data_IF_952801117682
#
_entry.id   IF_952801117682
#
_cell.length_a   1.000
_cell.length_b   1.000
_cell.length_c   1.000
_cell.angle_alpha   90.00
_cell.angle_beta   90.00
_cell.angle_gamma   90.00
#
_symmetry.space_group_name_H-M   'P 1'
#
loop_
_entity.id
_entity.type
_entity.pdbx_description
1 polymer ?
#
# COMPACT_ATOMS: atom_id res chain seq x y z
N UNK A 1 5.30 1.33 -21.03
CA UNK A 1 6.41 0.54 -19.70
C UNK A 1 5.79 -0.21 -18.77
N UNK A 2 6.50 -1.03 -18.60
CA UNK A 2 6.52 -1.79 -17.34
C UNK A 2 6.75 -1.48 -16.76
N UNK A 3 5.61 -1.01 -15.03
CA UNK A 3 6.21 -1.28 -13.49
C UNK A 3 7.44 -1.54 -13.07
N UNK A 4 8.13 -0.77 -12.53
CA UNK A 4 9.40 -1.72 -11.77
C UNK A 4 9.12 -2.05 -10.50
N UNK A 5 9.04 -3.15 -9.39
CA UNK A 5 9.06 -3.01 -7.72
C UNK A 5 10.94 -2.51 -7.33
N UNK A 6 11.20 -2.15 -5.93
CA UNK A 6 11.92 -2.08 -5.49
C UNK A 6 13.47 -2.19 -5.81
N UNK A 7 13.08 -3.69 -6.41
CA UNK A 7 14.33 -4.55 -6.42
C UNK A 7 14.68 -4.16 -7.80
N UNK A 8 13.89 -3.38 -8.81
CA UNK A 8 14.12 -3.02 -10.06
C UNK A 8 14.29 -4.16 -11.19
N UNK A 9 13.11 -4.92 -10.84
CA UNK A 9 12.39 -5.90 -11.60
C UNK A 9 10.88 -5.47 -11.62
N UNK A 10 9.86 -6.40 -12.53
CA UNK A 10 9.15 -6.02 -13.28
C UNK A 10 7.87 -6.13 -11.89
N UNK A 11 7.24 -5.17 -11.93
CA UNK A 11 6.21 -5.15 -10.36
C UNK A 11 5.06 -6.11 -10.20
N UNK A 12 5.08 -6.99 -9.19
CA UNK A 12 4.18 -8.30 -9.22
C UNK A 12 2.74 -7.57 -8.91
N UNK A 13 1.70 -8.45 -8.62
CA UNK A 13 0.44 -8.40 -8.54
C UNK A 13 0.95 -8.08 -6.53
N UNK A 14 -0.36 -7.23 -6.19
CA UNK A 14 -0.60 -6.96 -5.02
C UNK A 14 -1.62 -8.07 -3.91
N UNK A 15 -2.61 -7.78 -4.94
CA UNK A 15 -4.08 -8.82 -4.38
C UNK A 15 -4.95 -8.12 -5.64
N UNK A 16 -5.69 -9.01 -5.59
CA UNK A 16 -6.94 -9.36 -6.50
C UNK A 16 -8.25 -9.51 -5.31
N UNK A 17 -7.89 -9.93 -4.22
CA UNK A 17 -8.95 -10.12 -3.42
C UNK A 17 -8.29 -9.97 -1.71
N UNK A 18 -8.78 -8.51 -1.29
CA UNK A 18 -9.73 -7.29 -2.15
C UNK A 18 -8.90 -6.72 -3.52
N UNK A 19 -9.59 -6.01 -4.35
CA UNK A 19 -8.96 -5.85 -5.67
C UNK A 19 -7.74 -4.34 -5.31
N UNK A 20 -7.36 -4.26 -5.36
CA UNK A 20 -6.04 -2.61 -4.68
C UNK A 20 -5.67 -2.05 -6.74
N UNK A 21 -5.21 -1.56 -5.84
CA UNK A 21 -4.98 -0.29 -6.83
C UNK A 21 -5.02 0.65 -7.13
N UNK A 22 -4.39 1.72 -8.12
CA UNK A 22 -4.94 3.16 -8.06
C UNK A 22 -5.86 2.68 -9.38
N UNK A 23 -5.01 2.20 -10.70
CA UNK A 23 -6.25 1.38 -11.52
C UNK A 23 -7.00 0.36 -11.23
N UNK A 24 -7.15 -0.28 -10.33
CA UNK A 24 -8.05 -1.53 -9.57
C UNK A 24 -7.39 -2.40 -10.83
N UNK A 25 -6.32 -3.07 -10.84
CA UNK A 25 -5.63 -4.13 -11.89
C UNK A 25 -5.23 -4.96 -10.81
N UNK A 26 -4.96 -4.43 -9.59
CA UNK A 26 -4.17 -5.44 -8.62
C UNK A 26 -2.57 -5.30 -8.76
N UNK A 27 -2.41 -4.05 -9.28
CA UNK A 27 -1.10 -4.07 -8.53
C UNK A 27 -1.06 -2.53 -8.19
N UNK A 28 0.19 -2.27 -7.66
CA UNK A 28 0.73 -0.94 -6.90
C UNK A 28 1.18 -0.16 -8.00
N UNK A 29 0.93 0.27 -9.44
CA UNK A 29 0.83 0.91 -10.21
C UNK A 29 0.88 2.27 -10.23
N UNK A 30 1.14 3.12 -10.44
CA UNK A 30 1.17 4.97 -10.21
C UNK A 30 1.49 5.46 -11.59
N UNK A 31 0.55 7.15 -11.73
CA UNK A 31 0.75 7.96 -12.83
C UNK A 31 0.84 9.00 -12.55
N UNK A 32 0.12 10.37 -13.06
CA UNK A 32 -0.02 11.42 -13.15
C UNK A 32 -1.22 12.05 -12.06
N UNK A 33 -2.43 11.27 -12.54
CA UNK A 33 -3.42 11.47 -11.83
C UNK A 33 -3.65 10.63 -10.36
N UNK A 34 -2.40 9.60 -10.02
CA UNK A 34 -2.91 9.09 -8.93
C UNK A 34 -1.88 10.16 -7.55
N UNK A 35 -2.34 11.16 -7.35
CA UNK A 35 -1.77 12.20 -6.42
C UNK A 35 -1.63 11.29 -5.07
N UNK A 36 -2.33 10.34 -4.68
CA UNK A 36 -1.80 9.56 -3.11
C UNK A 36 -0.61 8.96 -3.40
N UNK A 37 -0.35 8.56 -4.67
CA UNK A 37 1.10 7.80 -4.80
C UNK A 37 0.93 6.52 -4.02
N UNK A 38 -0.20 5.61 -4.68
CA UNK A 38 -0.75 4.44 -4.09
C UNK A 38 0.47 3.21 -4.54
N UNK A 39 1.58 3.14 -3.68
CA UNK A 39 2.64 2.12 -4.68
C UNK A 39 3.26 1.71 -3.46
N UNK A 40 2.97 1.36 -2.41
CA UNK A 40 3.38 0.34 -1.20
C UNK A 40 2.50 -0.87 -1.14
N UNK A 41 2.38 -2.02 -1.53
CA UNK A 41 1.85 -3.18 -1.14
C UNK A 41 2.54 -3.68 0.38
N UNK A 42 1.27 -3.29 0.91
CA UNK A 42 1.29 -3.05 2.80
C UNK A 42 -0.24 -4.52 3.00
N UNK A 43 0.64 -5.29 3.87
CA UNK A 43 0.02 -6.57 4.04
C UNK A 43 -0.59 -5.99 5.95
N UNK A 44 -1.90 -5.15 5.83
CA UNK A 44 -2.81 -4.64 6.47
C UNK A 44 -2.56 -5.52 8.26
N UNK A 45 -2.87 -4.50 9.23
CA UNK A 45 -3.01 -5.38 10.62
C UNK A 45 -3.56 -4.20 11.09
N UNK A 46 -4.63 -5.02 12.38
CA UNK A 46 -5.81 -4.66 13.37
C UNK A 46 -5.11 -2.85 13.51
N UNK A 47 -3.99 -3.38 14.28
CA UNK A 47 -3.24 -1.94 14.73
C UNK A 47 -3.31 -0.77 13.66
N UNK A 48 -2.66 -1.39 12.25
CA UNK A 48 -2.58 -0.40 11.29
C UNK A 48 -3.85 0.02 10.99
N UNK A 49 -4.56 -0.81 10.57
CA UNK A 49 -6.00 0.06 10.30
C UNK A 49 -6.83 0.46 11.26
N UNK A 50 -6.63 0.68 12.92
CA UNK A 50 -7.27 1.25 13.50
C UNK A 50 -6.57 2.64 13.56
N UNK A 51 -5.34 3.11 13.45
CA UNK A 51 -4.06 3.72 13.74
C UNK A 51 -4.82 4.72 12.39
N UNK A 52 -4.77 4.18 11.03
CA UNK A 52 -5.26 4.83 9.88
C UNK A 52 -6.46 5.58 9.90
N UNK A 53 -7.69 5.01 10.74
CA UNK A 53 -8.95 5.77 10.80
C UNK A 53 -8.96 5.98 11.35
N UNK A 54 -8.08 6.60 12.72
CA UNK A 54 -8.52 7.62 13.77
C UNK A 54 -6.98 9.09 12.93
N UNK A 55 -6.48 8.23 11.97
CA UNK A 55 -6.04 9.77 11.38
C UNK A 55 -6.43 10.14 10.21
N UNK A 56 -7.90 9.74 9.80
CA UNK A 56 -8.78 10.14 8.99
C UNK A 56 -8.60 9.44 7.92
N UNK A 57 -8.40 7.78 7.37
CA UNK A 57 -7.89 7.65 6.17
C UNK A 57 -8.92 5.88 6.47
N UNK A 58 -10.08 6.21 6.87
CA UNK A 58 -10.88 4.32 7.19
C UNK A 58 -10.58 3.81 5.79
N UNK A 59 -9.86 2.62 6.73
CA UNK A 59 -9.93 1.57 5.13
C UNK A 59 -10.82 0.47 5.41
N UNK A 60 -11.28 0.48 6.85
CA UNK A 60 -12.19 -0.47 7.09
C UNK A 60 -13.67 -0.72 7.17
N UNK A 61 -14.36 0.62 6.76
CA UNK A 61 -15.99 0.55 6.03
C UNK A 61 -16.21 0.05 4.76
N UNK A 62 -17.34 -0.77 4.71
CA UNK A 62 -17.56 -0.77 3.39
C UNK A 62 -17.52 0.29 2.21
N UNK A 63 -17.87 0.72 1.11
CA UNK A 63 -18.24 1.12 0.84
C UNK A 63 -18.65 1.15 -1.06
N UNK A 64 -19.84 0.64 -1.00
CA UNK A 64 -20.46 -0.21 -2.25
C UNK A 64 -20.61 0.81 -3.58
N UNK A 65 -20.89 2.09 -2.95
CA UNK A 65 -20.26 2.81 -4.49
C UNK A 65 -18.79 3.03 -5.19
N UNK A 66 -18.27 2.26 -4.78
CA UNK A 66 -16.48 2.56 -4.91
C UNK A 66 -16.42 0.51 -5.00
N UNK A 67 -17.21 -0.25 -4.67
CA UNK A 67 -17.14 -1.74 -4.81
C UNK A 67 -16.21 -1.89 -3.58
N UNK A 68 -15.84 -1.62 -2.44
CA UNK A 68 -15.03 -1.79 -1.75
C UNK A 68 -15.58 -2.29 -0.32
N UNK A 69 -14.85 -3.34 0.15
CA UNK A 69 -15.71 -4.14 1.33
C UNK A 69 -15.36 -3.96 2.56
N UNK A 70 -14.53 -3.08 2.63
CA UNK A 70 -13.62 -2.81 4.03
C UNK A 70 -11.92 -4.08 3.98
N UNK A 71 -11.33 -3.66 4.10
CA UNK A 71 -10.12 -4.59 5.08
C UNK A 71 -9.87 -5.22 5.98
N UNK A 72 -9.26 -6.30 6.33
CA UNK A 72 -9.38 -6.91 7.28
C UNK A 72 -8.24 -7.17 7.66
N UNK A 73 -7.51 -7.42 8.70
CA UNK A 73 -5.88 -7.96 9.15
C UNK A 73 -5.74 -8.84 8.77
N UNK A 74 -4.66 -8.98 7.98
CA UNK A 74 -3.69 -9.49 6.35
C UNK A 74 -4.26 -9.74 5.28
N UNK A 75 -5.48 -8.79 4.92
CA UNK A 75 -5.36 -8.23 2.91
C UNK A 75 -4.23 -7.52 3.02
N UNK A 76 -3.97 -7.70 1.52
CA UNK A 76 -3.08 -6.91 0.93
C UNK A 76 -3.53 -5.43 0.26
N UNK A 77 -2.91 -4.28 0.36
CA UNK A 77 -3.22 -3.33 -0.09
C UNK A 77 -2.31 -1.95 -0.57
N UNK A 78 -2.59 -1.48 -1.44
CA UNK A 78 -1.57 -0.84 -2.34
C UNK A 78 -1.67 0.53 -1.53
N UNK A 79 -1.36 1.03 -0.63
CA UNK A 79 -1.56 2.06 -0.15
C UNK A 79 -0.48 3.38 -0.32
N UNK A 80 -1.28 4.36 0.23
CA UNK A 80 -0.69 5.75 -0.11
C UNK A 80 0.85 5.45 0.47
N UNK A 81 2.00 6.02 -0.37
CA UNK A 81 3.00 6.01 0.71
C UNK A 81 3.25 6.94 1.55
N UNK A 82 2.35 8.52 1.69
CA UNK A 82 2.23 9.06 2.61
C UNK A 82 1.54 8.35 4.22
N UNK A 83 0.83 7.71 3.61
CA UNK A 83 0.31 7.11 4.86
C UNK A 83 0.52 6.04 5.57
N UNK A 84 1.51 5.32 4.89
CA UNK A 84 2.75 4.24 5.37
C UNK A 84 3.92 5.25 5.54
N UNK A 85 4.41 6.12 5.87
CA UNK A 85 5.17 6.73 6.19
C UNK A 85 4.87 7.69 7.76
N UNK A 86 3.43 7.77 8.07
CA UNK A 86 2.63 8.47 9.27
C UNK A 86 2.99 7.29 10.01
N UNK A 87 2.54 6.16 9.42
CA UNK A 87 2.15 4.89 10.42
C UNK A 87 3.73 4.48 10.90
N UNK A 88 4.64 4.57 9.91
CA UNK A 88 5.91 4.30 10.09
C UNK A 88 6.77 5.14 11.59
N UNK A 89 6.44 6.47 11.13
CA UNK A 89 6.98 7.65 11.95
C UNK A 89 6.28 7.17 13.46
N UNK A 90 4.73 7.03 13.91
CA UNK A 90 3.88 6.59 14.70
C UNK A 90 4.36 5.33 15.47
N UNK A 91 4.97 4.04 14.26
CA UNK A 91 4.87 2.59 15.48
C UNK A 91 4.31 1.61 14.93
N UNK A 92 3.10 1.96 14.15
CA UNK A 92 2.16 1.12 13.49
C UNK A 92 2.35 0.94 12.19
N UNK A 93 3.43 0.74 11.45
CA UNK A 93 3.41 0.80 9.52
C UNK A 93 3.45 -0.83 9.67
N UNK A 94 2.53 -1.18 8.80
CA UNK A 94 2.43 -2.76 8.48
C UNK A 94 3.85 -3.19 7.60
N UNK A 95 3.76 -4.62 7.49
CA UNK A 95 4.78 -5.34 7.01
C UNK A 95 4.30 -5.08 5.56
N UNK A 96 5.49 -4.88 4.72
CA UNK A 96 4.95 -5.14 2.88
C UNK A 96 5.61 -5.82 2.13
N UNK A 97 5.27 -6.42 1.20
CA UNK A 97 6.05 -7.05 0.10
C UNK A 97 6.43 -6.50 -1.04
N UNK A 98 8.03 -6.38 -0.75
CA UNK A 98 8.72 -5.47 -1.68
C UNK A 98 8.53 -6.10 -3.00
N UNK A 99 8.10 -7.08 -3.19
CA UNK A 99 7.96 -7.39 -5.04
C UNK A 99 7.06 -6.70 -5.49
N UNK A 100 6.05 -6.63 -4.83
CA UNK A 100 4.50 -5.99 -5.37
C UNK A 100 4.60 -4.11 -4.97
N UNK A 101 5.92 -3.91 -4.35
CA UNK A 101 5.72 -2.30 -3.85
C UNK A 101 6.51 -1.46 -5.02
N UNK A 102 6.07 -0.56 -5.43
CA UNK A 102 6.01 -0.08 -6.58
C UNK A 102 7.87 1.02 -6.56
N UNK A 103 8.86 1.04 -7.38
CA UNK A 103 9.79 1.42 -7.53
C UNK A 103 10.19 3.35 -6.89
N UNK A 104 8.89 3.60 -7.53
CA UNK A 104 8.32 5.04 -7.18
C UNK A 104 8.62 5.63 -5.18
N UNK A 105 8.16 4.44 -4.70
CA UNK A 105 8.58 4.35 -2.94
C UNK A 105 9.99 4.74 -2.76
N UNK A 106 10.88 4.45 -3.66
CA UNK A 106 11.73 4.72 -3.33
C UNK A 106 12.37 6.55 -3.53
N UNK A 107 11.41 7.39 -3.93
CA UNK A 107 11.59 8.70 -3.86
C UNK A 107 11.04 9.28 -2.34
N UNK A 108 10.58 8.58 -2.05
CA UNK A 108 9.72 9.18 -0.59
C UNK A 108 10.45 8.14 0.78
N UNK A 109 10.96 7.08 0.96
CA UNK A 109 11.33 6.21 1.85
C UNK A 109 12.77 5.39 1.08
N UNK A 110 13.86 5.43 2.37
CA UNK A 110 15.03 4.36 1.62
C UNK A 110 14.69 3.10 1.83
N UNK A 111 15.34 2.78 0.64
CA UNK A 111 15.63 0.79 0.81
C UNK A 111 15.75 -0.33 1.90
N UNK A 112 16.29 0.57 2.56
CA UNK A 112 16.84 0.27 4.34
C UNK A 112 15.87 0.24 5.24
N UNK A 113 14.78 1.31 4.99
CA UNK A 113 13.70 1.02 5.88
C UNK A 113 12.27 0.20 5.83
N UNK A 114 12.27 0.20 3.74
CA UNK A 114 11.44 -0.66 3.67
C UNK A 114 11.83 -2.16 4.33
N UNK A 115 13.19 -2.45 3.52
CA UNK A 115 13.80 -3.72 4.28
C UNK A 115 13.32 -4.58 5.57
N UNK A 116 13.24 -3.18 6.30
CA UNK A 116 13.22 -3.60 7.70
C UNK A 116 11.49 -3.64 7.91
N UNK A 117 10.56 -3.55 7.47
CA UNK A 117 9.55 -3.69 7.31
C UNK A 117 8.80 -5.42 6.06
N UNK A 118 10.10 -5.81 5.16
CA UNK A 118 9.99 -7.14 4.36
C UNK A 118 8.53 -7.79 4.87
N UNK A 119 7.79 -7.86 4.46
CA UNK A 119 7.15 -9.42 5.21
C UNK A 119 7.32 -10.94 4.76
#
# INVERSE_FOLDING_TARGET
>A
MESLNVFGKKLELCSTNPMTGFYRNGCCDTGPNDYGIHTVCAVVTDEFLKFSKERGNDLTTDNPAYNFKGLKSGDKWCLCVSRWIEAYKAGYAPKIILESTNIKTLEYVTFEELLDYKF
#
